data_IF_651010433922
#
_entry.id   IF_651010433922
#
_cell.length_a   1.000
_cell.length_b   1.000
_cell.length_c   1.000
_cell.angle_alpha   90.00
_cell.angle_beta   90.00
_cell.angle_gamma   90.00
#
_symmetry.space_group_name_H-M   'P 1'
#
loop_
_entity.id
_entity.type
_entity.pdbx_description
1 polymer ?
#
# COMPACT_ATOMS: atom_id res chain seq x y z
N UNK A 1 -44.45 16.63 39.54
CA UNK A 1 -44.19 15.23 38.94
C UNK A 1 -43.99 15.66 37.67
N UNK A 2 -42.39 15.95 37.42
CA UNK A 2 -42.14 16.22 36.10
C UNK A 2 -41.51 15.22 35.57
N UNK A 3 -42.29 14.27 34.71
CA UNK A 3 -41.42 12.91 34.10
C UNK A 3 -40.44 13.76 32.60
N UNK A 4 -38.84 13.72 33.00
CA UNK A 4 -38.07 13.60 31.84
C UNK A 4 -38.11 12.71 30.82
N UNK A 5 -38.70 13.02 29.57
CA UNK A 5 -38.38 12.07 28.62
C UNK A 5 -37.14 11.88 27.97
N UNK A 6 -36.45 10.59 28.28
CA UNK A 6 -35.21 10.20 27.85
C UNK A 6 -35.22 10.52 26.12
N UNK A 7 -35.19 10.87 25.39
CA UNK A 7 -35.21 10.75 23.79
C UNK A 7 -33.41 10.26 23.48
N UNK A 8 -33.44 8.51 23.67
CA UNK A 8 -32.51 7.76 23.53
C UNK A 8 -32.45 7.78 21.38
N UNK A 9 -31.23 9.14 20.96
CA UNK A 9 -30.77 8.77 20.33
C UNK A 9 -30.24 7.81 19.52
N UNK A 10 -30.86 6.58 19.16
CA UNK A 10 -29.86 5.41 18.36
C UNK A 10 -30.40 6.36 17.12
N UNK A 11 -28.85 6.74 17.16
CA UNK A 11 -28.10 7.15 15.23
C UNK A 11 -28.15 5.70 14.66
N UNK A 12 -28.91 5.17 14.04
CA UNK A 12 -28.82 4.23 12.86
C UNK A 12 -27.18 3.89 12.64
N UNK A 13 -26.62 3.30 12.89
CA UNK A 13 -25.38 3.39 12.71
C UNK A 13 -25.57 2.86 10.91
N UNK A 14 -25.64 3.74 10.06
CA UNK A 14 -25.08 3.17 8.73
C UNK A 14 -24.37 2.32 8.06
N UNK A 15 -24.75 1.28 7.86
CA UNK A 15 -23.79 -0.11 7.35
C UNK A 15 -22.24 0.73 6.41
N UNK A 16 -21.36 0.25 6.76
CA UNK A 16 -20.22 0.85 6.07
C UNK A 16 -20.21 0.78 4.35
N UNK A 17 -19.90 1.58 3.62
CA UNK A 17 -20.09 1.67 2.02
C UNK A 17 -19.60 0.66 1.71
N UNK A 18 -18.35 -0.07 2.62
CA UNK A 18 -17.86 -0.96 1.80
C UNK A 18 -17.78 -2.40 2.67
N UNK A 19 -17.56 -3.69 2.56
CA UNK A 19 -17.09 -4.46 3.89
C UNK A 19 -16.03 -4.82 3.97
N UNK A 20 -14.79 -4.97 2.64
CA UNK A 20 -13.45 -4.54 3.28
C UNK A 20 -12.87 -3.59 3.40
N UNK A 21 -12.26 -3.61 4.32
CA UNK A 21 -11.40 -1.78 4.77
C UNK A 21 -10.21 -1.90 5.36
N UNK A 22 -9.60 -1.16 4.93
CA UNK A 22 -8.40 -1.17 5.33
C UNK A 22 -6.91 -0.71 4.33
N UNK A 23 -5.86 -1.19 4.63
CA UNK A 23 -4.89 -0.94 3.88
C UNK A 23 -3.63 -1.97 3.44
N UNK A 24 -3.25 -1.63 2.25
CA UNK A 24 -2.25 -2.94 1.24
C UNK A 24 -0.80 -2.01 1.61
N UNK A 25 -0.03 -3.03 2.61
CA UNK A 25 0.75 -2.32 3.32
C UNK A 25 2.27 -3.18 2.96
N UNK A 26 3.39 -2.67 2.52
CA UNK A 26 4.48 -3.29 2.08
C UNK A 26 5.33 -3.50 3.22
N UNK A 27 5.28 -4.43 3.73
CA UNK A 27 5.67 -4.89 5.10
C UNK A 27 7.73 -4.85 4.73
N UNK A 28 8.43 -5.52 3.93
CA UNK A 28 9.60 -4.96 3.29
C UNK A 28 10.30 -3.88 2.78
N UNK A 29 9.81 -3.01 2.53
CA UNK A 29 9.58 -1.40 1.92
C UNK A 29 8.44 -0.87 2.85
N UNK A 30 8.46 -0.91 3.79
CA UNK A 30 7.85 -0.08 5.09
C UNK A 30 9.81 -0.26 5.70
N UNK A 31 10.24 1.02 6.28
CA UNK A 31 11.46 1.19 6.31
C UNK A 31 11.51 0.49 7.83
N UNK A 32 12.19 -0.19 8.20
CA UNK A 32 13.24 -0.35 9.81
C UNK A 32 12.15 -0.21 10.71
N UNK A 33 10.75 -0.24 10.78
CA UNK A 33 9.30 -0.31 11.86
C UNK A 33 9.55 -0.97 12.59
N UNK A 34 9.77 -1.18 13.89
CA UNK A 34 10.09 -2.18 14.87
C UNK A 34 8.44 -3.00 15.19
N UNK A 35 8.10 -4.11 15.54
CA UNK A 35 7.19 -4.22 16.06
C UNK A 35 6.22 -3.59 16.96
N UNK A 36 6.88 -2.73 17.90
CA UNK A 36 6.14 -1.88 18.68
C UNK A 36 5.40 -0.85 17.61
N UNK A 37 5.95 -0.23 16.44
CA UNK A 37 5.66 0.71 15.35
C UNK A 37 4.37 0.26 14.23
N UNK A 38 4.46 -1.52 14.61
CA UNK A 38 3.79 -2.04 13.13
C UNK A 38 2.40 -2.11 14.37
N UNK A 39 2.78 -2.45 15.63
CA UNK A 39 0.98 -2.90 16.46
C UNK A 39 0.46 -1.38 16.47
N UNK A 40 0.97 -0.05 16.51
CA UNK A 40 0.43 1.27 16.42
C UNK A 40 0.12 1.09 14.68
N UNK A 41 0.52 0.70 14.17
CA UNK A 41 -0.41 0.83 12.69
C UNK A 41 -1.94 0.05 12.83
N UNK A 42 -1.52 -1.01 13.45
CA UNK A 42 -2.53 -1.81 13.70
C UNK A 42 -4.14 -1.39 14.31
N UNK A 43 -3.42 -1.19 15.21
CA UNK A 43 -4.42 0.12 16.19
C UNK A 43 -5.21 1.33 15.99
N UNK A 44 -4.53 1.71 15.09
CA UNK A 44 -4.71 2.77 14.20
C UNK A 44 -5.80 2.11 12.64
N UNK A 45 -5.31 1.34 12.22
CA UNK A 45 -6.45 0.94 11.33
C UNK A 45 -7.32 0.01 11.65
N UNK A 46 -7.71 -0.37 12.78
CA UNK A 46 -8.84 -0.76 13.81
C UNK A 46 -9.90 0.61 14.12
N UNK A 47 -8.80 1.84 15.24
CA UNK A 47 -9.56 2.86 15.18
C UNK A 47 -10.48 3.30 13.86
N UNK A 48 -9.67 3.43 12.79
CA UNK A 48 -10.08 3.93 11.92
C UNK A 48 -11.45 2.78 10.81
N UNK A 49 -11.92 1.70 11.61
CA UNK A 49 -12.72 0.93 11.09
C UNK A 49 -12.43 -0.30 10.42
N UNK A 50 -11.08 -0.12 10.14
CA UNK A 50 -10.49 -1.20 9.00
C UNK A 50 -10.59 -2.52 9.61
N UNK A 51 -10.84 -3.58 8.79
CA UNK A 51 -10.45 -4.76 9.54
C UNK A 51 -10.09 -5.98 8.39
N UNK A 52 -9.44 -5.44 7.39
CA UNK A 52 -8.37 -5.88 6.73
C UNK A 52 -7.06 -5.29 6.18
N UNK A 53 -6.06 -6.42 5.99
CA UNK A 53 -4.73 -5.89 5.80
C UNK A 53 -4.47 -6.86 5.02
N UNK A 54 -3.73 -6.40 3.55
CA UNK A 54 -2.64 -6.60 2.90
C UNK A 54 -1.24 -6.30 2.87
N UNK A 55 -0.76 -7.48 2.84
CA UNK A 55 0.52 -7.06 3.42
C UNK A 55 1.50 -8.00 2.58
N UNK A 56 2.32 -6.93 1.76
CA UNK A 56 3.30 -7.20 1.18
C UNK A 56 4.39 -8.12 1.78
N UNK A 57 4.95 -9.36 2.12
CA UNK A 57 6.30 -9.66 2.39
C UNK A 57 7.41 -9.20 1.68
N UNK A 58 7.55 -9.37 0.54
CA UNK A 58 8.53 -9.02 -0.44
C UNK A 58 9.69 -10.46 0.36
N UNK A 59 10.73 -9.64 0.61
CA UNK A 59 12.08 -10.70 0.96
C UNK A 59 12.22 -10.30 2.05
N UNK A 60 11.02 -10.10 3.38
CA UNK A 60 11.20 -10.66 4.58
C UNK A 60 10.60 -11.98 4.80
N UNK A 61 10.14 -12.84 4.21
CA UNK A 61 10.09 -14.38 4.37
C UNK A 61 11.68 -15.00 4.39
N UNK A 62 11.66 -15.53 5.78
CA UNK A 62 12.86 -16.09 5.48
C UNK A 62 12.46 -17.41 5.17
N UNK A 63 12.36 -18.19 4.29
CA UNK A 63 12.54 -19.38 3.62
C UNK A 63 13.69 -19.74 4.24
N UNK A 64 13.40 -21.24 4.74
CA UNK A 64 14.12 -22.61 4.64
C UNK A 64 14.45 -23.15 3.77
N UNK A 65 13.60 -23.17 3.00
CA UNK A 65 13.61 -24.17 1.55
C UNK A 65 14.83 -23.44 0.66
N UNK A 66 14.50 -22.18 0.52
CA UNK A 66 15.17 -21.03 -0.39
C UNK A 66 15.78 -20.11 0.32
N UNK A 67 16.58 -20.54 0.98
CA UNK A 67 17.74 -19.25 1.79
C UNK A 67 17.91 -17.78 0.54
N UNK A 68 18.05 -18.00 -0.35
CA UNK A 68 18.67 -17.36 -1.53
C UNK A 68 17.56 -16.00 -1.39
N UNK A 69 16.00 -15.98 -1.25
CA UNK A 69 15.11 -15.67 -1.61
C UNK A 69 15.57 -14.31 -0.39
N UNK A 70 16.01 -14.12 0.66
CA UNK A 70 15.56 -13.18 1.82
C UNK A 70 17.40 -12.98 1.91
N UNK A 71 18.59 -13.52 1.62
CA UNK A 71 19.79 -13.49 1.72
C UNK A 71 20.02 -11.52 1.35
N UNK A 72 19.67 -11.28 0.34
CA UNK A 72 20.22 -9.95 0.16
C UNK A 72 19.39 -8.78 1.35
N UNK A 73 18.35 -9.48 1.79
CA UNK A 73 17.43 -8.75 2.87
C UNK A 73 17.88 -8.92 4.11
N UNK A 74 18.75 -9.74 5.13
CA UNK A 74 18.72 -10.51 5.98
C UNK A 74 19.30 -9.20 7.08
N UNK A 75 20.09 -8.26 6.44
CA UNK A 75 20.11 -7.08 7.60
C UNK A 75 19.03 -6.41 8.00
N UNK A 76 17.89 -6.72 7.23
CA UNK A 76 16.83 -5.90 7.60
C UNK A 76 15.92 -5.84 8.95
N UNK A 77 15.94 -4.84 9.70
CA UNK A 77 14.92 -5.92 11.46
C UNK A 77 14.08 -6.37 10.74
N UNK A 78 12.98 -6.22 9.99
CA UNK A 78 11.75 -7.20 10.01
C UNK A 78 12.39 -8.40 9.32
N UNK A 79 13.24 -8.58 9.08
CA UNK A 79 13.72 -10.00 8.22
C UNK A 79 14.58 -11.05 10.09
N UNK A 80 15.40 -9.73 10.62
CA UNK A 80 15.90 -10.33 11.84
C UNK A 80 15.49 -10.55 12.58
N UNK A 81 14.33 -9.86 13.14
CA UNK A 81 13.31 -10.25 13.99
C UNK A 81 11.95 -11.35 14.02
N UNK A 82 12.06 -11.41 12.55
CA UNK A 82 11.04 -12.21 12.28
C UNK A 82 9.99 -12.07 13.13
N UNK A 83 9.12 -11.16 13.22
CA UNK A 83 8.13 -11.11 14.16
C UNK A 83 6.60 -10.57 13.44
N UNK A 84 6.70 -11.24 12.13
CA UNK A 84 5.35 -11.07 11.11
C UNK A 84 4.12 -12.10 11.89
N UNK A 85 4.83 -13.17 12.25
CA UNK A 85 3.56 -14.15 13.03
C UNK A 85 3.03 -12.85 14.26
N UNK A 86 3.75 -12.57 14.93
CA UNK A 86 3.48 -11.98 15.88
C UNK A 86 2.40 -10.88 15.90
N UNK A 87 2.67 -10.08 14.59
CA UNK A 87 2.22 -9.05 14.20
C UNK A 87 0.67 -9.47 13.72
N UNK A 88 0.65 -11.16 12.59
CA UNK A 88 -0.41 -11.00 12.90
C UNK A 88 -1.89 -11.70 13.38
N UNK A 89 -1.30 -12.36 14.90
CA UNK A 89 -1.72 -12.59 15.92
C UNK A 89 -2.12 -11.48 16.77
N UNK A 90 -1.49 -10.56 17.08
CA UNK A 90 -1.74 -9.41 17.02
C UNK A 90 -3.11 -8.54 16.32
N UNK A 91 -2.71 -8.36 14.97
CA UNK A 91 -4.00 -8.27 14.07
C UNK A 91 -5.78 -8.70 14.47
N UNK A 92 -5.44 -10.06 14.52
CA UNK A 92 -6.36 -11.16 15.08
C UNK A 92 -7.26 -10.59 16.37
N UNK A 93 -6.10 -10.33 17.56
CA UNK A 93 -6.38 -9.98 18.19
C UNK A 93 -8.17 -8.18 18.57
N UNK A 94 -7.19 -7.67 17.04
CA UNK A 94 -7.67 -6.64 16.89
C UNK A 94 -8.98 -6.39 15.77
N UNK A 95 -9.53 -8.22 15.58
CA UNK A 95 -10.06 -8.57 14.64
C UNK A 95 -10.12 -7.49 13.21
N UNK A 96 -8.93 -8.02 12.71
CA UNK A 96 -8.05 -7.33 11.74
C UNK A 96 -7.77 -8.76 10.93
N UNK A 97 -8.41 -8.74 9.06
CA UNK A 97 -7.67 -10.14 8.64
C UNK A 97 -6.80 -9.71 8.26
N UNK A 98 -5.58 -11.18 7.41
CA UNK A 98 -4.36 -10.88 7.33
C UNK A 98 -4.04 -11.53 6.17
N UNK A 99 -3.97 -10.52 5.08
CA UNK A 99 -4.23 -11.69 3.52
C UNK A 99 -2.28 -11.19 3.51
N UNK A 100 -1.56 -12.21 2.83
CA UNK A 100 0.15 -11.85 3.01
C UNK A 100 -0.22 -12.03 1.53
N UNK A 101 0.81 -11.32 0.50
CA UNK A 101 0.95 -11.03 -1.04
C UNK A 101 1.96 -12.15 -0.76
N UNK A 102 1.89 -12.75 -1.92
CA UNK A 102 2.73 -13.49 -2.92
C UNK A 102 2.80 -12.94 -4.41
N UNK A 103 3.60 -12.58 -5.03
CA UNK A 103 4.13 -12.16 -6.23
C UNK A 103 4.63 -12.95 -7.33
N UNK A 104 4.03 -13.81 -8.17
CA UNK A 104 4.65 -15.24 -8.90
C UNK A 104 5.15 -14.93 -9.91
N UNK A 105 6.64 -15.49 -9.62
CA UNK A 105 7.72 -15.31 -10.53
C UNK A 105 8.86 -13.89 -11.02
N UNK A 106 8.38 -13.51 -10.32
CA UNK A 106 8.98 -11.82 -9.61
C UNK A 106 9.23 -11.33 -8.60
N UNK A 107 9.69 -9.79 -8.55
CA UNK A 107 9.94 -9.24 -7.36
C UNK A 107 10.85 -9.54 -6.04
N UNK A 108 10.90 -9.06 -4.84
CA UNK A 108 11.52 -9.52 -3.83
C UNK A 108 11.27 -10.68 -3.41
N UNK A 109 12.63 -11.25 -3.17
CA UNK A 109 13.28 -12.69 -2.68
C UNK A 109 13.15 -13.48 -4.07
N UNK A 110 11.62 -13.88 -4.80
CA UNK A 110 11.32 -14.90 -5.86
C UNK A 110 12.45 -14.51 -7.31
N UNK A 111 12.57 -13.01 -7.46
CA UNK A 111 13.71 -12.82 -8.25
C UNK A 111 14.92 -13.06 -8.27
N UNK A 112 15.45 -13.42 -6.68
CA UNK A 112 16.72 -13.76 -6.47
C UNK A 112 17.11 -15.31 -6.73
N UNK A 113 15.87 -16.27 -6.92
CA UNK A 113 16.24 -17.41 -7.26
C UNK A 113 16.78 -17.98 -8.61
N UNK A 114 16.36 -17.41 -9.39
CA UNK A 114 16.98 -17.54 -10.84
C UNK A 114 18.88 -17.15 -10.83
N UNK A 115 19.11 -16.22 -9.31
CA UNK A 115 20.80 -15.96 -9.32
C UNK A 115 21.54 -17.18 -9.46
N UNK A 116 20.84 -18.57 -8.61
CA UNK A 116 21.55 -19.75 -8.49
C UNK A 116 21.34 -20.61 -9.14
N UNK A 117 19.44 -20.46 -10.07
CA UNK A 117 18.88 -20.97 -10.88
C UNK A 117 18.77 -20.33 -12.19
N UNK A 118 19.89 -19.73 -13.35
CA UNK A 118 20.13 -19.47 -14.31
C UNK A 118 19.29 -20.00 -15.65
N UNK A 119 19.51 -21.31 -15.34
CA UNK A 119 18.19 -22.24 -16.39
C UNK A 119 16.94 -21.46 -16.09
N UNK A 120 16.61 -21.08 -15.31
CA UNK A 120 14.83 -20.44 -15.01
C UNK A 120 14.71 -18.82 -15.25
N UNK A 121 15.93 -18.36 -15.51
CA UNK A 121 15.57 -16.67 -16.10
C UNK A 121 14.52 -17.02 -17.13
N UNK A 122 13.53 -15.78 -17.08
CA UNK A 122 12.86 -15.15 -18.05
C UNK A 122 13.45 -14.38 -19.34
N UNK A 123 12.97 -14.48 -20.52
CA UNK A 123 14.00 -13.96 -21.35
C UNK A 123 12.98 -12.37 -21.49
N UNK A 124 14.12 -11.44 -21.56
CA UNK A 124 13.90 -9.98 -22.27
C UNK A 124 13.16 -9.77 -23.42
N UNK A 125 12.72 -8.73 -24.30
CA UNK A 125 12.20 -8.86 -25.52
C UNK A 125 13.12 -8.97 -26.64
N UNK A 126 14.88 -8.72 -26.67
CA UNK A 126 15.78 -8.55 -26.77
C UNK A 126 16.60 -10.03 -26.80
N UNK A 127 15.84 -10.90 -26.16
CA UNK A 127 16.72 -12.21 -26.16
C UNK A 127 17.87 -12.38 -24.48
N UNK A 128 17.53 -11.17 -23.87
CA UNK A 128 18.53 -10.77 -22.88
C UNK A 128 17.82 -11.69 -21.47
N UNK A 129 17.98 -11.61 -20.56
CA UNK A 129 17.70 -11.86 -19.11
C UNK A 129 16.54 -10.94 -18.80
N UNK A 130 15.64 -11.25 -18.26
CA UNK A 130 14.48 -9.99 -18.04
C UNK A 130 15.36 -10.14 -16.19
N UNK A 131 16.16 -8.75 -16.04
CA UNK A 131 16.58 -7.72 -14.74
C UNK A 131 15.20 -7.04 -14.21
N UNK A 132 15.60 -7.82 -13.35
CA UNK A 132 14.28 -6.77 -11.95
C UNK A 132 15.36 -5.79 -11.52
N UNK A 133 15.00 -4.40 -12.00
CA UNK A 133 15.84 -3.32 -11.15
C UNK A 133 15.03 -2.50 -10.04
N UNK A 134 14.72 -3.76 -9.29
CA UNK A 134 13.53 -3.17 -8.47
C UNK A 134 14.69 -2.08 -6.97
N UNK A 135 13.87 -1.37 -6.48
CA UNK A 135 14.91 -0.90 -5.10
C UNK A 135 15.10 -1.97 -4.13
N UNK A 136 14.82 -2.94 -4.21
CA UNK A 136 14.66 -3.24 -2.84
C UNK A 136 15.47 -4.83 -3.38
N UNK A 137 15.98 -5.38 -4.51
CA UNK A 137 16.40 -6.82 -4.25
C UNK A 137 16.85 -7.00 -5.38
N UNK A 138 18.20 -7.48 -6.15
CA UNK A 138 18.46 -7.86 -7.32
C UNK A 138 18.84 -8.88 -7.86
N UNK A 139 18.42 -8.92 -9.26
CA UNK A 139 17.92 -10.91 -9.86
C UNK A 139 17.24 -10.63 -10.90
N UNK A 140 16.65 -11.79 -11.56
CA UNK A 140 15.52 -11.86 -12.21
C UNK A 140 14.49 -12.75 -12.55
N UNK A 141 13.74 -12.16 -13.01
CA UNK A 141 12.54 -12.37 -13.24
C UNK A 141 12.61 -14.19 -13.87
N UNK A 142 11.85 -15.33 -12.98
CA UNK A 142 11.46 -16.39 -13.03
C UNK A 142 10.60 -16.86 -14.77
N UNK A 143 10.85 -17.57 -15.83
CA UNK A 143 10.02 -17.89 -16.56
C UNK A 143 8.94 -18.88 -16.30
N UNK A 144 7.75 -18.30 -16.30
CA UNK A 144 6.68 -19.10 -15.93
C UNK A 144 5.90 -20.54 -16.66
N UNK A 145 6.48 -20.85 -17.61
CA UNK A 145 6.32 -21.59 -18.96
C UNK A 145 7.35 -22.83 -18.55
N UNK A 146 8.02 -22.75 -17.55
CA UNK A 146 9.51 -23.73 -17.32
C UNK A 146 8.65 -24.60 -15.55
N UNK A 147 8.45 -25.78 -15.48
CA UNK A 147 8.12 -26.60 -14.53
C UNK A 147 8.36 -26.25 -13.69
N UNK A 148 10.05 -26.45 -13.44
CA UNK A 148 10.98 -26.08 -12.06
C UNK A 148 10.72 -24.41 -11.62
N UNK A 149 9.91 -23.74 -12.02
CA UNK A 149 9.67 -22.35 -11.59
C UNK A 149 8.24 -22.33 -11.07
N UNK A 150 7.74 -23.22 -11.99
CA UNK A 150 6.04 -23.56 -11.18
C UNK A 150 5.42 -24.32 -9.82
N UNK A 151 6.90 -25.01 -9.63
CA UNK A 151 7.52 -26.41 -8.32
C UNK A 151 7.86 -25.34 -7.24
N UNK A 152 9.05 -25.00 -8.07
CA UNK A 152 9.70 -23.66 -6.83
C UNK A 152 8.61 -22.51 -6.12
N UNK A 153 7.65 -22.02 -6.71
CA UNK A 153 6.43 -20.86 -6.81
C UNK A 153 5.89 -21.62 -5.62
N UNK A 154 5.14 -22.70 -6.37
CA UNK A 154 4.14 -23.39 -5.33
C UNK A 154 5.45 -23.78 -3.52
N UNK A 155 6.25 -24.89 -3.74
CA UNK A 155 6.77 -24.45 -3.01
C UNK A 155 7.36 -23.65 -1.80
N UNK A 156 7.70 -22.64 -2.36
CA UNK A 156 7.77 -21.38 -1.67
C UNK A 156 6.69 -20.54 -1.04
N UNK A 157 5.58 -20.92 -1.99
CA UNK A 157 4.23 -20.02 -1.02
C UNK A 157 3.46 -21.12 -0.49
N UNK A 158 3.43 -22.73 -0.28
CA UNK A 158 3.25 -23.15 0.73
C UNK A 158 4.18 -23.38 2.02
N UNK A 159 5.30 -23.36 1.97
CA UNK A 159 6.49 -22.68 3.16
C UNK A 159 6.09 -21.37 3.89
N UNK A 160 5.58 -20.44 2.83
CA UNK A 160 5.32 -19.46 3.37
C UNK A 160 3.69 -19.32 4.44
N UNK A 161 2.88 -20.23 3.82
CA UNK A 161 1.69 -19.78 4.10
C UNK A 161 1.25 -21.34 4.93
N UNK A 162 1.70 -22.47 4.74
CA UNK A 162 0.87 -23.46 5.58
C UNK A 162 2.60 -23.54 6.65
N UNK A 163 3.42 -23.25 6.77
CA UNK A 163 4.76 -23.56 7.79
C UNK A 163 4.78 -22.58 8.59
N UNK A 164 5.03 -21.36 7.94
CA UNK A 164 5.39 -19.93 8.65
C UNK A 164 4.54 -19.12 9.02
N UNK A 165 3.19 -19.25 7.97
CA UNK A 165 1.74 -18.35 8.99
C UNK A 165 0.95 -18.64 8.32
N UNK A 166 0.54 -19.89 9.22
CA UNK A 166 -0.61 -20.70 8.89
C UNK A 166 -1.62 -19.99 9.58
N UNK A 167 -1.35 -19.33 10.15
CA UNK A 167 -2.57 -18.25 10.96
C UNK A 167 -3.50 -17.01 10.08
N UNK A 168 -2.44 -16.99 8.73
CA UNK A 168 -2.83 -15.85 7.37
C UNK A 168 -4.52 -16.21 7.15
N UNK A 169 -4.96 -15.13 7.32
CA UNK A 169 -6.27 -14.98 6.38
C UNK A 169 -6.43 -15.45 4.84
N UNK A 170 -5.42 -15.62 4.64
CA UNK A 170 -6.00 -15.52 2.77
C UNK A 170 -4.15 -15.15 2.10
N UNK A 171 -4.69 -15.15 0.71
CA UNK A 171 -3.34 -14.72 -0.11
C UNK A 171 -3.73 -13.74 -0.96
N UNK A 172 -3.11 -12.89 -1.05
CA UNK A 172 -2.72 -11.77 -2.29
C UNK A 172 -2.20 -11.80 -3.13
N UNK A 173 -2.31 -12.34 -4.60
CA UNK A 173 -1.23 -13.03 -5.59
C UNK A 173 -1.32 -11.89 -7.10
N UNK A 174 -0.43 -11.04 -6.93
CA UNK A 174 -0.13 -9.85 -7.53
C UNK A 174 0.90 -10.22 -8.60
N UNK A 175 0.42 -10.25 -9.71
CA UNK A 175 1.21 -10.38 -11.19
C UNK A 175 1.60 -8.87 -10.80
N UNK A 176 3.65 -9.60 -11.61
CA UNK A 176 4.51 -8.74 -11.66
C UNK A 176 4.07 -7.62 -12.92
N UNK A 177 4.42 -6.18 -12.64
CA UNK A 177 4.03 -4.48 -13.48
C UNK A 177 5.01 -4.52 -14.18
N UNK A 178 6.81 -5.26 -14.20
CA UNK A 178 7.80 -5.28 -15.21
C UNK A 178 8.18 -6.48 -16.18
N UNK A 179 7.41 -7.53 -15.33
CA UNK A 179 8.04 -8.70 -15.73
C UNK A 179 7.41 -9.41 -16.82
N UNK A 180 7.81 -9.64 -17.98
CA UNK A 180 7.07 -10.45 -19.07
C UNK A 180 8.20 -11.38 -19.45
N UNK A 181 8.33 -12.68 -19.70
CA UNK A 181 8.94 -13.03 -20.45
C UNK A 181 8.67 -13.52 -21.99
N UNK A 182 9.66 -13.55 -22.72
CA UNK A 182 9.47 -13.46 -24.24
C UNK A 182 9.80 -14.86 -24.97
N UNK A 183 9.88 -15.49 -24.18
CA UNK A 183 10.37 -16.86 -24.81
C UNK A 183 8.84 -17.19 -25.85
N UNK A 184 9.24 -18.24 -26.91
CA UNK A 184 8.33 -18.70 -27.59
C UNK A 184 7.46 -19.63 -26.68
N UNK A 185 7.43 -20.14 -25.83
CA UNK A 185 6.76 -20.71 -24.89
C UNK A 185 5.64 -19.39 -23.54
N UNK A 186 6.54 -18.70 -23.96
CA UNK A 186 5.69 -17.65 -22.84
C UNK A 186 4.82 -16.29 -23.80
N UNK A 187 5.81 -16.10 -25.00
CA UNK A 187 5.27 -14.67 -25.90
C UNK A 187 3.61 -14.60 -25.86
N UNK A 188 2.75 -15.53 -26.26
CA UNK A 188 1.23 -15.33 -26.39
C UNK A 188 0.67 -15.84 -25.17
N UNK A 189 1.34 -16.78 -24.03
CA UNK A 189 0.59 -17.60 -23.00
C UNK A 189 1.39 -17.00 -22.16
N UNK A 190 1.79 -16.04 -21.36
CA UNK A 190 2.67 -15.23 -20.11
C UNK A 190 1.52 -15.99 -18.85
N UNK A 191 0.01 -14.51 -19.20
CA UNK A 191 -0.56 -15.16 -17.99
C UNK A 191 -1.30 -16.00 -18.14
N UNK A 192 -1.40 -17.15 -19.04
CA UNK A 192 -1.77 -18.39 -19.22
C UNK A 192 -0.69 -19.52 -18.08
N UNK A 193 0.51 -19.33 -18.28
CA UNK A 193 1.37 -19.89 -17.47
C UNK A 193 1.67 -19.33 -15.79
N UNK A 194 1.64 -18.33 -16.04
CA UNK A 194 1.54 -17.59 -14.32
C UNK A 194 -0.07 -18.38 -13.52
N UNK A 195 -0.77 -18.16 -14.23
CA UNK A 195 -2.19 -18.63 -13.62
C UNK A 195 -2.32 -20.06 -13.42
N UNK A 196 -1.49 -20.99 -14.02
CA UNK A 196 -1.49 -22.19 -13.97
C UNK A 196 -0.82 -22.16 -12.24
N UNK A 197 -0.02 -21.27 -11.62
CA UNK A 197 0.32 -21.38 -10.37
C UNK A 197 -0.96 -20.61 -9.59
N UNK A 198 -1.13 -19.22 -9.99
CA UNK A 198 -2.60 -18.73 -9.28
C UNK A 198 -3.46 -20.02 -8.86
N UNK A 199 -3.96 -20.98 -10.27
CA UNK A 199 -4.95 -21.71 -9.71
C UNK A 199 -4.81 -23.31 -9.20
N UNK A 200 -3.72 -23.55 -9.12
CA UNK A 200 -2.77 -24.79 -8.25
C UNK A 200 -3.19 -24.20 -7.26
N UNK A 201 -2.27 -23.50 -6.35
CA UNK A 201 -2.16 -22.81 -5.22
C UNK A 201 -3.17 -22.27 -4.65
N UNK A 202 -4.41 -22.01 -5.31
CA UNK A 202 -5.83 -21.30 -5.10
C UNK A 202 -6.53 -22.86 -4.60
N UNK A 203 -6.05 -23.42 -5.08
CA UNK A 203 -7.01 -25.08 -4.96
C UNK A 203 -6.57 -25.88 -3.65
N UNK A 204 -5.18 -25.86 -3.49
CA UNK A 204 -4.76 -26.40 -2.74
C UNK A 204 -4.85 -25.51 -0.92
N UNK A 205 -5.04 -24.04 -1.19
CA UNK A 205 -5.12 -22.95 0.17
C UNK A 205 -6.62 -23.39 0.07
N UNK A 206 -7.90 -23.44 -0.82
CA UNK A 206 -9.42 -23.52 -0.03
C UNK A 206 -9.67 -25.26 0.23
N UNK A 207 -8.61 -25.87 0.19
CA UNK A 207 -8.61 -27.31 0.79
C UNK A 207 -7.93 -27.70 1.47
N UNK A 208 -7.02 -26.91 1.74
CA UNK A 208 -6.38 -26.82 3.65
C UNK A 208 -7.20 -25.74 4.35
N UNK A 209 -7.62 -24.90 4.03
CA UNK A 209 -8.25 -23.80 4.28
C UNK A 209 -9.38 -23.13 3.50
N UNK A 210 -11.12 -23.74 4.08
CA UNK A 210 -12.19 -23.55 3.51
C UNK A 210 -12.32 -21.90 2.61
N UNK A 211 -11.92 -21.08 4.09
CA UNK A 211 -12.75 -19.96 3.83
C UNK A 211 -11.39 -18.91 3.91
N UNK A 212 -10.29 -19.35 3.45
CA UNK A 212 -8.91 -18.62 3.23
C UNK A 212 -9.10 -17.13 1.73
N UNK A 213 -9.22 -16.04 2.35
CA UNK A 213 -9.37 -15.43 1.18
C UNK A 213 -8.36 -15.25 -0.25
N UNK A 214 -8.68 -15.26 -1.08
CA UNK A 214 -7.63 -15.16 -2.10
C UNK A 214 -8.40 -13.87 -2.78
N UNK A 215 -6.90 -13.30 -2.72
CA UNK A 215 -7.17 -11.95 -4.11
C UNK A 215 -6.30 -11.95 -5.06
N UNK A 216 -6.62 -11.62 -6.00
CA UNK A 216 -5.99 -12.00 -7.00
C UNK A 216 -6.71 -10.32 -8.32
N UNK A 217 -5.42 -10.25 -8.91
CA UNK A 217 -5.13 -8.91 -10.05
C UNK A 217 -5.48 -9.20 -11.05
N UNK A 218 -6.80 -8.07 -12.09
CA UNK A 218 -7.50 -9.16 -13.29
C UNK A 218 -6.77 -9.01 -14.53
N UNK A 219 -5.35 -8.96 -14.51
CA UNK A 219 -4.80 -9.01 -15.58
C UNK A 219 -4.56 -10.66 -16.10
N UNK A 220 -4.66 -11.11 -15.14
CA UNK A 220 -4.85 -12.85 -15.35
C UNK A 220 -6.04 -13.20 -16.45
N UNK A 221 -7.33 -12.12 -16.18
CA UNK A 221 -8.46 -12.63 -16.99
C UNK A 221 -8.66 -11.40 -18.37
N UNK A 222 -8.23 -10.17 -17.90
CA UNK A 222 -8.12 -9.22 -19.12
C UNK A 222 -7.12 -9.02 -20.16
N UNK A 223 -6.24 -9.38 -19.90
CA UNK A 223 -4.61 -9.36 -20.18
C UNK A 223 -3.88 -7.66 -20.36
N UNK A 224 -3.07 -7.15 -20.51
CA UNK A 224 -1.95 -6.02 -20.10
C UNK A 224 -1.78 -5.46 -21.52
N UNK A 225 -1.66 -4.31 -21.96
CA UNK A 225 -1.18 -3.94 -22.77
C UNK A 225 0.22 -2.88 -22.27
N UNK A 226 1.32 -3.47 -22.61
CA UNK A 226 2.53 -2.46 -22.03
C UNK A 226 3.17 -2.07 -23.64
N UNK A 227 4.02 -0.98 -23.32
CA UNK A 227 4.26 -0.25 -24.41
C UNK A 227 5.25 -1.22 -25.59
N UNK A 228 4.24 -1.50 -26.72
CA UNK A 228 5.26 -2.36 -27.53
C UNK A 228 4.69 -3.66 -27.43
N UNK A 229 4.35 -4.04 -26.55
CA UNK A 229 3.13 -5.16 -26.65
C UNK A 229 1.91 -5.32 -25.63
N UNK A 230 1.08 -6.29 -26.25
CA UNK A 230 0.34 -7.20 -25.56
C UNK A 230 0.12 -8.36 -25.00
N UNK A 231 -0.13 -8.54 -23.44
CA UNK A 231 0.13 -9.40 -22.97
C UNK A 231 -1.44 -10.18 -23.26
N UNK A 232 -1.57 -11.47 -23.98
CA UNK A 232 -2.89 -12.18 -24.05
C UNK A 232 -3.72 -12.35 -22.43
N UNK A 233 -4.88 -12.07 -22.22
CA UNK A 233 -5.60 -12.79 -20.98
C UNK A 233 -5.49 -14.48 -21.44
N UNK A 234 -5.05 -14.90 -19.73
CA UNK A 234 -5.24 -16.30 -19.60
C UNK A 234 -6.70 -16.85 -19.69
N UNK A 235 -6.50 -17.68 -20.41
CA UNK A 235 -7.67 -18.78 -20.82
C UNK A 235 -8.15 -19.80 -20.25
N UNK A 236 -7.77 -19.48 -19.07
CA UNK A 236 -8.30 -20.22 -17.88
C UNK A 236 -9.60 -19.88 -16.80
N UNK A 237 -10.26 -21.06 -16.79
CA UNK A 237 -11.43 -20.85 -16.11
C UNK A 237 -11.29 -19.63 -14.86
N UNK A 238 -12.13 -18.80 -14.89
CA UNK A 238 -12.86 -17.81 -13.59
C UNK A 238 -13.08 -18.56 -12.41
N UNK A 239 -12.85 -18.20 -11.15
CA UNK A 239 -13.48 -18.60 -9.74
C UNK A 239 -14.21 -17.31 -9.55
N UNK A 240 -15.22 -17.57 -9.39
CA UNK A 240 -16.16 -16.33 -8.13
C UNK A 240 -15.95 -16.48 -6.83
N UNK A 241 -15.03 -17.23 -6.14
CA UNK A 241 -14.91 -17.56 -4.83
C UNK A 241 -13.40 -16.20 -4.61
N UNK A 242 -12.76 -15.97 -6.12
CA UNK A 242 -11.60 -15.20 -5.84
C UNK A 242 -12.23 -14.15 -5.86
N UNK A 243 -11.15 -12.91 -4.44
CA UNK A 243 -11.43 -11.12 -4.29
C UNK A 243 -10.70 -10.70 -5.44
N UNK A 244 -11.54 -10.40 -6.53
CA UNK A 244 -10.60 -9.45 -7.83
C UNK A 244 -10.37 -7.88 -6.96
N UNK A 245 -8.94 -7.22 -7.36
CA UNK A 245 -8.70 -5.85 -7.12
C UNK A 245 -8.66 -5.56 -8.65
N UNK A 246 -9.44 -4.27 -8.23
CA UNK A 246 -9.30 -2.86 -9.44
C UNK A 246 -9.36 -1.76 -9.21
N UNK A 247 -8.92 -0.87 -10.06
CA UNK A 247 -8.23 0.55 -9.59
C UNK A 247 -9.23 1.27 -10.60
N UNK A 248 -10.95 1.72 -9.33
CA UNK A 248 -11.84 2.40 -10.34
C UNK A 248 -12.00 3.24 -10.98
N UNK A 249 -10.64 4.34 -10.94
CA UNK A 249 -10.70 5.85 -11.78
C UNK A 249 -10.26 5.09 -13.21
N UNK A 250 -9.46 3.89 -13.51
CA UNK A 250 -8.56 3.70 -14.41
C UNK A 250 -9.52 3.66 -15.84
N UNK A 251 -9.01 3.92 -16.97
CA UNK A 251 -9.86 3.58 -18.40
C UNK A 251 -9.88 2.38 -18.39
N UNK A 252 -8.90 1.51 -18.26
CA UNK A 252 -9.04 -0.34 -18.27
C UNK A 252 -9.99 -1.32 -17.02
N UNK A 253 -10.80 -0.17 -16.56
CA UNK A 253 -12.21 -0.99 -14.89
C UNK A 253 -12.62 -2.08 -16.14
N UNK A 254 -12.41 -3.21 -16.41
CA UNK A 254 -12.88 -4.51 -16.34
C UNK A 254 -14.82 -4.62 -16.41
N UNK A 255 -15.29 -3.82 -17.11
CA UNK A 255 -16.76 -3.77 -16.10
C UNK A 255 -17.28 -5.36 -16.03
N UNK A 256 -17.19 -5.92 -17.38
CA UNK A 256 -17.59 -7.29 -17.58
C UNK A 256 -17.05 -8.18 -16.66
N UNK A 257 -16.18 -8.30 -16.16
CA UNK A 257 -15.11 -9.34 -14.91
C UNK A 257 -15.39 -8.58 -13.69
N UNK A 258 -15.92 -7.81 -13.48
CA UNK A 258 -16.37 -6.98 -12.38
C UNK A 258 -17.73 -7.64 -11.94
N UNK A 259 -18.27 -7.65 -12.78
CA UNK A 259 -19.86 -8.24 -13.27
C UNK A 259 -20.07 -9.72 -12.28
N UNK A 260 -19.05 -10.50 -12.81
CA UNK A 260 -19.06 -11.84 -12.23
C UNK A 260 -18.17 -12.19 -10.83
N UNK A 261 -17.54 -11.30 -10.25
CA UNK A 261 -16.78 -11.16 -9.07
C UNK A 261 -17.66 -10.99 -8.12
N UNK A 262 -17.94 -12.08 -7.14
CA UNK A 262 -18.64 -12.40 -6.17
C UNK A 262 -18.26 -11.16 -5.32
N UNK A 263 -17.10 -11.05 -5.01
CA UNK A 263 -16.27 -9.95 -4.57
C UNK A 263 -14.85 -9.25 -5.22
N UNK A 264 -14.79 -7.56 -4.44
CA UNK A 264 -13.99 -7.14 -5.40
C UNK A 264 -13.27 -5.83 -4.27
N UNK A 265 -11.91 -5.71 -4.68
CA UNK A 265 -11.07 -4.27 -3.80
C UNK A 265 -11.40 -3.13 -4.79
N UNK A 266 -11.34 -2.38 -4.42
CA UNK A 266 -10.95 -1.25 -4.77
C UNK A 266 -9.48 -1.14 -4.28
N UNK A 267 -8.31 -0.63 -5.37
CA UNK A 267 -6.98 -0.36 -4.74
C UNK A 267 -6.60 1.12 -5.07
N UNK A 268 -6.39 1.75 -4.61
CA UNK A 268 -5.38 3.11 -4.82
C UNK A 268 -4.74 3.67 -4.14
N UNK A 269 -4.04 4.40 -4.24
CA UNK A 269 -2.60 4.88 -3.43
C UNK A 269 -3.09 6.53 -3.08
N UNK A 270 -4.53 6.97 -3.41
CA UNK A 270 -4.63 8.48 -2.73
C UNK A 270 -4.98 8.49 -0.75
N UNK A 271 -4.62 7.43 -0.48
CA UNK A 271 -4.81 7.67 1.17
C UNK A 271 -3.55 8.34 1.34
N UNK A 272 -2.36 7.52 0.52
CA UNK A 272 -1.05 7.86 1.12
C UNK A 272 -0.51 9.54 -0.08
N UNK A 273 -0.80 9.32 -0.64
CA UNK A 273 -0.13 10.60 -1.61
C UNK A 273 -1.25 11.76 -1.89
N UNK A 274 -2.50 11.09 -1.24
CA UNK A 274 -2.88 12.15 -2.07
C UNK A 274 -3.97 13.34 -0.70
N UNK A 275 -4.70 14.26 -1.09
CA UNK A 275 -5.58 14.91 0.20
C UNK A 275 -6.85 14.38 -0.26
N UNK A 276 -7.90 15.10 1.36
CA UNK A 276 -8.94 14.55 1.89
C UNK A 276 -9.77 14.09 0.17
N UNK A 277 -9.82 14.86 -0.71
CA UNK A 277 -10.61 14.89 -2.06
C UNK A 277 -10.15 13.98 -3.09
N UNK A 278 -8.99 13.10 -2.91
CA UNK A 278 -8.38 12.38 -3.71
C UNK A 278 -9.06 11.12 -2.92
N UNK A 279 -9.20 11.21 -1.95
CA UNK A 279 -9.69 9.73 -1.14
C UNK A 279 -11.03 10.09 -1.03
N UNK A 280 -11.72 10.41 -1.14
CA UNK A 280 -13.11 10.53 -1.73
C UNK A 280 -13.48 10.19 -2.80
N UNK A 281 -12.94 10.56 -3.54
CA UNK A 281 -12.89 10.54 -4.98
C UNK A 281 -12.84 8.79 -5.11
N UNK A 282 -11.95 8.39 -4.84
CA UNK A 282 -11.53 7.26 -5.00
C UNK A 282 -12.44 6.26 -4.12
N UNK A 283 -13.50 6.35 -3.21
CA UNK A 283 -14.15 6.13 -3.05
C UNK A 283 -15.87 6.15 -3.49
N UNK A 284 -15.84 7.19 -4.04
CA UNK A 284 -17.03 7.39 -5.00
C UNK A 284 -16.83 6.88 -5.96
N UNK A 285 -15.93 6.38 -6.87
CA UNK A 285 -15.49 5.77 -7.92
C UNK A 285 -15.97 4.10 -7.50
N UNK A 286 -15.07 3.45 -6.80
CA UNK A 286 -15.41 2.75 -5.86
C UNK A 286 -16.78 2.13 -5.52
N UNK A 287 -17.58 2.88 -5.37
CA UNK A 287 -19.00 2.89 -5.24
C UNK A 287 -20.03 2.97 -6.46
N UNK A 288 -19.58 3.40 -7.29
CA UNK A 288 -20.34 4.05 -8.36
C UNK A 288 -20.01 2.39 -9.00
N UNK A 289 -18.92 1.78 -9.29
CA UNK A 289 -18.70 0.87 -9.77
C UNK A 289 -18.97 -0.85 -9.30
N UNK A 290 -19.48 -0.38 -8.07
CA UNK A 290 -19.82 -1.41 -7.45
C UNK A 290 -18.84 -2.27 -6.90
N UNK A 291 -18.08 -1.92 -6.45
CA UNK A 291 -16.39 -2.68 -5.87
C UNK A 291 -16.85 -2.21 -4.68
N UNK A 292 -17.01 -3.90 -3.53
CA UNK A 292 -17.47 -3.53 -2.04
C UNK A 292 -16.08 -4.10 -1.11
N UNK A 293 -14.66 -3.62 -1.82
CA UNK A 293 -13.67 -3.31 -0.83
C UNK A 293 -13.59 -2.17 -1.01
N UNK A 294 -12.76 -1.30 0.04
CA UNK A 294 -11.91 -0.53 -0.47
C UNK A 294 -10.62 -0.61 0.69
N UNK A 295 -9.64 -0.64 -0.16
CA UNK A 295 -8.41 -1.28 0.51
C UNK A 295 -6.94 -0.23 -0.18
N UNK A 296 -6.89 0.41 -0.39
CA UNK A 296 -5.78 1.63 -0.49
C UNK A 296 -4.54 0.73 -0.09
N UNK A 297 -3.62 1.48 -0.97
CA UNK A 297 -2.16 1.22 -0.67
C UNK A 297 -2.27 2.09 0.32
N UNK A 298 -0.75 2.03 1.34
CA UNK A 298 0.04 3.00 2.51
C UNK A 298 1.59 3.11 1.81
N UNK A 299 1.64 2.38 0.78
CA UNK A 299 3.35 1.96 0.26
C UNK A 299 4.26 3.71 0.48
N UNK A 300 3.21 4.79 -0.20
CA UNK A 300 4.19 6.23 -0.12
C UNK A 300 4.38 6.74 1.53
N UNK A 301 3.40 6.37 2.23
CA UNK A 301 3.92 6.67 3.71
C UNK A 301 5.47 5.83 4.37
N UNK A 302 5.22 4.98 4.01
CA UNK A 302 6.14 4.00 4.52
C UNK A 302 7.76 3.90 3.64
N UNK A 303 7.32 4.04 2.65
CA UNK A 303 8.89 4.18 1.34
C UNK A 303 9.46 5.47 1.71
N UNK A 304 10.96 5.02 2.28
CA UNK A 304 11.69 5.97 2.44
C UNK A 304 12.67 5.67 1.11
N UNK A 305 12.52 7.02 0.36
CA UNK A 305 12.90 7.27 -1.11
C UNK A 305 14.09 7.55 -1.23
N UNK A 306 15.67 6.55 -0.49
CA UNK A 306 17.04 6.87 -0.01
C UNK A 306 17.78 5.87 -1.32
N UNK A 307 17.66 6.24 -2.42
CA UNK A 307 18.92 5.41 -3.41
C UNK A 307 20.60 5.81 -2.24
N UNK A 308 20.97 5.29 -1.79
CA UNK A 308 22.27 5.22 -1.08
C UNK A 308 22.24 5.60 0.11
N UNK A 309 21.61 6.15 0.75
CA UNK A 309 21.12 6.64 2.08
C UNK A 309 20.61 5.51 3.07
N UNK A 310 20.83 4.10 3.21
CA UNK A 310 20.61 3.11 4.03
C UNK A 310 18.98 3.31 4.16
N UNK A 311 17.88 3.63 3.28
CA UNK A 311 16.70 3.23 3.16
C UNK A 311 16.44 2.24 1.75
N UNK A 312 15.61 1.09 2.60
CA UNK A 312 15.11 0.08 1.74
C UNK A 312 16.11 -0.66 1.03
N UNK A 313 17.16 -0.54 1.25
CA UNK A 313 17.78 -1.77 0.65
C UNK A 313 17.60 -3.13 1.58
N UNK A 314 17.40 -3.50 2.80
CA UNK A 314 17.16 -4.66 3.20
C UNK A 314 18.52 -4.84 3.93
N UNK A 315 19.04 -3.76 4.28
CA UNK A 315 20.34 -3.98 5.00
C UNK A 315 20.12 -3.11 6.46
N UNK A 316 19.56 -2.74 6.59
CA UNK A 316 19.42 -1.94 7.65
C UNK A 316 18.83 -3.26 9.04
N UNK A 317 19.56 -2.88 9.77
CA UNK A 317 19.17 -3.69 10.99
C UNK A 317 18.94 -3.13 11.73
N UNK A 318 18.59 -1.75 12.28
CA UNK A 318 18.39 -0.87 12.92
C UNK A 318 17.01 0.61 12.86
N UNK A 319 15.95 0.54 13.62
CA UNK A 319 15.15 1.71 13.34
C UNK A 319 16.07 3.04 12.92
N UNK A 320 14.88 3.29 11.53
CA UNK A 320 15.84 4.72 10.73
C UNK A 320 14.34 5.78 11.19
N UNK A 321 14.46 6.99 11.02
CA UNK A 321 13.39 8.13 10.68
C UNK A 321 12.69 7.84 9.70
N UNK A 322 11.21 8.11 10.03
CA UNK A 322 10.22 8.35 9.01
C UNK A 322 10.57 9.59 8.04
N UNK A 323 10.30 9.45 6.78
CA UNK A 323 11.05 10.80 6.05
C UNK A 323 10.09 11.60 6.21
N UNK A 324 10.14 13.24 6.02
CA UNK A 324 9.17 14.08 5.90
C UNK A 324 8.81 14.10 7.61
N UNK A 325 9.36 13.49 8.65
CA UNK A 325 8.53 13.48 9.76
C UNK A 325 9.69 13.47 10.79
N UNK A 326 10.93 13.96 10.39
CA UNK A 326 12.17 14.07 11.43
C UNK A 326 12.53 14.67 12.86
N UNK A 327 11.06 15.53 12.96
CA UNK A 327 10.92 15.31 14.45
C UNK A 327 10.31 14.37 15.53
N UNK A 328 10.31 13.17 14.63
CA UNK A 328 9.44 11.66 15.72
C UNK A 328 11.28 11.01 15.53
N UNK A 329 11.19 9.61 16.64
CA UNK A 329 12.14 9.27 17.32
C UNK A 329 12.41 8.08 15.84
N UNK A 330 13.47 7.53 15.90
CA UNK A 330 13.19 6.43 14.76
C UNK A 330 12.50 5.16 15.10
N UNK A 331 11.86 4.87 13.95
CA UNK A 331 11.64 3.22 13.99
C UNK A 331 10.15 3.86 14.37
N UNK A 332 9.85 5.36 13.74
CA UNK A 332 8.04 5.90 14.73
C UNK A 332 7.39 5.67 13.24
N UNK A 333 6.43 5.51 13.64
CA UNK A 333 5.22 5.15 12.34
C UNK A 333 4.58 6.78 12.71
N UNK A 334 4.23 7.47 11.08
CA UNK A 334 3.59 8.87 11.29
C UNK A 334 2.08 8.66 11.36
N UNK A 335 1.92 7.58 11.65
CA UNK A 335 0.41 7.15 11.96
C UNK A 335 -0.63 8.86 12.80
N UNK A 336 0.13 8.95 13.82
CA UNK A 336 -0.66 10.22 14.86
C UNK A 336 -0.34 11.44 14.25
N UNK A 337 0.52 11.35 13.37
CA UNK A 337 0.90 12.73 13.06
C UNK A 337 -0.14 13.48 11.80
N UNK A 338 -0.10 15.14 12.42
CA UNK A 338 -1.36 15.93 12.35
C UNK A 338 -1.72 15.33 11.04
N UNK A 339 -1.71 15.70 10.11
CA UNK A 339 -1.54 15.49 8.55
C UNK A 339 -1.58 14.48 7.76
N UNK A 340 -1.32 13.26 8.81
CA UNK A 340 -1.48 11.66 8.19
C UNK A 340 -2.82 11.43 8.88
N UNK A 341 -3.16 11.88 10.44
CA UNK A 341 -4.26 11.87 10.99
C UNK A 341 -5.76 12.63 9.96
N UNK A 342 -5.21 13.49 9.33
CA UNK A 342 -6.31 14.28 8.53
C UNK A 342 -6.68 12.93 7.09
N UNK A 343 -5.60 12.64 6.92
CA UNK A 343 -6.02 11.71 5.90
C UNK A 343 -6.33 10.22 6.04
N UNK A 344 -6.40 9.63 7.43
CA UNK A 344 -7.04 8.81 8.07
C UNK A 344 -8.23 9.13 8.60
N UNK A 345 -8.87 10.22 8.85
CA UNK A 345 -9.97 10.63 9.11
C UNK A 345 -10.40 10.79 7.65
N UNK A 346 -10.10 11.01 6.96
CA UNK A 346 -10.98 11.18 5.42
C UNK A 346 -11.29 9.59 4.88
N UNK A 347 -9.95 8.62 5.00
CA UNK A 347 -10.32 7.27 4.64
C UNK A 347 -11.73 6.66 5.48
N UNK A 348 -11.37 7.10 7.22
CA UNK A 348 -12.67 6.57 7.54
C UNK A 348 -14.18 7.17 7.33
N UNK A 349 -13.71 7.96 7.16
CA UNK A 349 -15.60 8.63 6.69
C UNK A 349 -16.08 8.56 5.28
N UNK A 350 -15.58 8.73 4.28
CA UNK A 350 -15.37 8.16 3.28
C UNK A 350 -15.72 6.34 2.86
N UNK A 351 -14.86 5.84 3.57
CA UNK A 351 -14.59 4.30 2.99
C UNK A 351 -16.72 3.83 3.86
N UNK A 352 -17.33 4.49 4.98
CA UNK A 352 -18.33 4.80 5.58
C UNK A 352 -19.73 5.48 4.37
N UNK A 353 -19.23 6.64 4.36
CA UNK A 353 -20.43 7.57 3.37
C UNK A 353 -19.33 8.34 2.48
N UNK A 354 -18.97 7.91 0.71
CA UNK A 354 -18.30 8.69 0.20
C UNK A 354 -19.18 9.64 -0.27
N UNK A 355 -20.29 9.88 -0.25
CA UNK A 355 -21.24 10.94 -0.21
C UNK A 355 -21.13 12.28 0.81
N UNK A 356 -20.14 12.02 2.07
CA UNK A 356 -20.08 12.97 3.05
C UNK A 356 -20.03 14.74 2.56
N UNK A 357 -20.67 15.11 2.63
CA UNK A 357 -20.26 16.50 2.02
C UNK A 357 -19.24 17.41 3.29
N UNK A 358 -18.65 18.61 2.59
CA UNK A 358 -17.55 19.04 2.52
C UNK A 358 -17.88 19.56 4.25
N UNK A 359 -18.65 20.34 4.55
CA UNK A 359 -19.26 21.18 6.12
C UNK A 359 -19.09 19.96 6.91
N UNK A 360 -19.83 18.95 7.03
CA UNK A 360 -19.43 18.02 7.62
C UNK A 360 -18.45 17.16 8.05
N UNK A 361 -17.16 17.19 6.78
CA UNK A 361 -16.25 16.50 6.67
C UNK A 361 -15.00 17.69 7.44
N UNK A 362 -15.55 18.82 7.33
CA UNK A 362 -14.61 19.82 8.41
C UNK A 362 -15.08 20.01 9.17
N UNK A 363 -16.08 19.98 9.88
CA UNK A 363 -16.64 20.03 11.22
C UNK A 363 -16.55 18.81 12.18
N UNK A 364 -15.98 17.45 11.56
CA UNK A 364 -15.31 16.21 12.19
C UNK A 364 -13.59 16.65 12.34
N UNK A 365 -13.04 17.33 11.44
CA UNK A 365 -12.11 17.33 11.14
C UNK A 365 -11.37 18.48 12.55
N UNK A 366 -12.33 19.80 12.55
CA UNK A 366 -12.45 20.75 13.38
C UNK A 366 -12.50 20.16 15.06
N UNK A 367 -13.50 19.01 15.23
CA UNK A 367 -13.54 18.86 16.09
C UNK A 367 -12.63 17.47 16.93
N UNK A 368 -12.05 16.81 15.97
CA UNK A 368 -11.02 15.57 16.10
C UNK A 368 -9.42 16.32 16.15
N UNK A 369 -9.28 17.63 15.29
CA UNK A 369 -7.54 17.38 15.37
C UNK A 369 -7.52 18.75 15.79
N UNK A 370 -8.52 19.86 15.96
CA UNK A 370 -8.12 21.08 16.27
C UNK A 370 -8.42 21.51 17.75
N UNK A 371 -7.71 22.81 18.27
CA UNK A 371 -8.77 23.33 19.57
C UNK A 371 -9.15 24.69 19.36
N UNK A 372 -9.03 25.45 17.77
CA UNK A 372 -9.78 26.09 17.21
C UNK A 372 -10.62 26.15 15.74
N UNK A 373 -11.83 25.63 15.59
CA UNK A 373 -12.57 25.27 14.44
C UNK A 373 -12.17 26.22 13.45
N UNK A 374 -11.93 27.77 13.70
CA UNK A 374 -11.54 28.51 12.62
C UNK A 374 -10.26 27.79 12.02
N UNK A 375 -9.50 27.16 12.13
CA UNK A 375 -8.28 26.80 11.69
C UNK A 375 -8.05 25.59 10.66
N UNK A 376 -9.46 25.09 10.72
CA UNK A 376 -10.00 23.91 9.47
C UNK A 376 -9.45 24.28 8.15
N UNK A 377 -9.39 25.24 7.68
CA UNK A 377 -9.43 25.89 6.44
C UNK A 377 -7.89 25.70 6.63
N UNK A 378 -7.24 26.50 7.10
CA UNK A 378 -5.84 26.38 6.66
C UNK A 378 -5.06 25.11 7.24
N UNK A 379 -5.55 24.02 8.25
CA UNK A 379 -5.30 22.52 8.21
C UNK A 379 -4.94 22.38 6.91
N UNK A 380 -6.23 22.25 6.12
CA UNK A 380 -6.46 21.65 5.11
C UNK A 380 -5.45 21.91 3.78
N UNK A 381 -5.52 23.45 4.23
CA UNK A 381 -4.73 24.17 2.95
C UNK A 381 -3.04 23.78 3.24
N UNK A 382 -2.57 23.15 4.75
CA UNK A 382 -1.20 22.55 4.82
C UNK A 382 -1.37 21.18 4.14
N UNK A 383 -2.29 20.50 4.48
CA UNK A 383 -2.18 18.80 4.56
C UNK A 383 -1.73 19.09 2.66
N UNK A 384 -3.07 19.70 1.92
CA UNK A 384 -2.88 19.98 0.56
C UNK A 384 -1.08 20.62 -0.11
N UNK A 385 -0.62 21.03 0.71
CA UNK A 385 1.18 21.40 0.53
C UNK A 385 1.77 20.93 0.92
N UNK A 386 1.88 19.44 1.71
CA UNK A 386 2.23 18.82 2.09
C UNK A 386 2.55 17.39 1.38
N UNK A 387 1.52 17.38 0.70
CA UNK A 387 1.29 16.32 -0.73
C UNK A 387 0.99 16.80 -1.86
N UNK A 388 1.44 17.43 -1.98
CA UNK A 388 1.36 18.75 -3.17
C UNK A 388 2.04 18.23 -4.47
N UNK A 389 1.89 18.12 -5.50
CA UNK A 389 2.98 17.24 -6.43
C UNK A 389 3.80 15.82 -5.76
N UNK A 390 3.40 15.29 -4.98
CA UNK A 390 4.41 14.45 -4.54
C UNK A 390 3.82 13.08 -5.57
N UNK A 391 4.74 12.43 -5.57
CA UNK A 391 4.56 11.29 -6.38
C UNK A 391 4.99 10.08 -5.95
N UNK A 392 4.24 8.93 -6.13
CA UNK A 392 4.69 7.40 -5.69
C UNK A 392 5.27 7.58 -4.44
N UNK A 393 7.18 7.91 -4.42
CA UNK A 393 7.62 7.76 -3.02
C UNK A 393 8.75 8.89 -3.06
N UNK A 394 8.35 10.33 -4.10
CA UNK A 394 8.88 11.82 -3.67
C UNK A 394 8.33 12.16 -3.16
N UNK A 395 9.33 12.94 -2.09
CA UNK A 395 8.69 13.68 -1.25
C UNK A 395 7.99 15.06 -2.23
N UNK A 396 6.97 15.72 -1.35
CA UNK A 396 6.76 16.99 -2.20
C UNK A 396 7.66 17.93 -2.29
N UNK A 397 7.90 18.97 -3.31
CA UNK A 397 8.67 19.82 -3.44
C UNK A 397 9.14 20.29 -2.52
N UNK A 398 8.02 20.97 -1.79
CA UNK A 398 8.02 22.17 -0.49
C UNK A 398 8.79 21.12 0.57
N UNK A 399 9.08 20.19 0.74
CA UNK A 399 9.41 19.43 1.52
C UNK A 399 11.18 19.23 0.83
N UNK A 400 11.17 19.13 -0.04
CA UNK A 400 13.03 19.18 -0.17
C UNK A 400 13.03 20.42 -1.52
N UNK A 401 13.00 21.05 -0.80
CA UNK A 401 13.49 22.67 -1.76
C UNK A 401 14.77 22.57 -2.86
N UNK A 402 15.74 21.91 -2.45
CA UNK A 402 17.11 21.99 -2.72
C UNK A 402 17.20 21.41 -4.01
N UNK A 403 15.81 20.72 -4.36
CA UNK A 403 15.86 19.62 -5.64
C UNK A 403 15.29 20.69 -6.68
N UNK A 404 14.45 21.82 -6.21
CA UNK A 404 13.46 22.80 -7.47
C UNK A 404 14.78 23.24 -8.35
N UNK A 405 14.28 23.58 -9.63
CA UNK A 405 14.86 24.79 -10.16
C UNK A 405 13.65 26.23 -9.93
N UNK A 406 14.75 27.16 -10.14
CA UNK A 406 14.71 28.86 -10.68
C UNK A 406 13.56 28.84 -10.73
N UNK A 407 12.33 28.27 -12.07
CA UNK A 407 10.85 28.56 -12.44
C UNK A 407 10.14 27.56 -11.25
N UNK A 408 10.33 26.38 -10.89
CA UNK A 408 10.02 25.77 -10.08
C UNK A 408 9.55 26.67 -8.57
N UNK A 409 10.83 27.08 -7.89
CA UNK A 409 10.54 28.07 -6.91
C UNK A 409 9.64 28.98 -7.35
N UNK A 410 9.68 29.43 -8.43
CA UNK A 410 8.73 30.92 -8.24
C UNK A 410 6.87 30.36 -8.10
N UNK A 411 6.88 29.40 -8.85
CA UNK A 411 5.72 28.93 -8.83
C UNK A 411 5.14 28.66 -6.97
N UNK A 412 5.59 28.38 -6.56
CA UNK A 412 5.71 27.17 -5.19
C UNK A 412 5.69 28.92 -3.95
N UNK A 413 6.35 30.48 -4.40
CA UNK A 413 6.43 31.36 -3.41
C UNK A 413 5.28 31.50 -2.95
N UNK A 414 4.18 31.72 -3.79
CA UNK A 414 3.00 32.15 -3.06
C UNK A 414 2.63 31.12 -1.71
N UNK A 415 2.70 29.68 -2.34
CA UNK A 415 2.26 28.90 -1.48
C UNK A 415 2.84 29.02 0.19
N UNK A 416 4.35 29.25 -0.17
CA UNK A 416 5.24 29.01 0.56
C UNK A 416 4.73 30.25 1.71
N UNK A 417 4.67 31.52 1.02
CA UNK A 417 3.91 32.99 1.93
C UNK A 417 2.42 32.31 2.61
N UNK A 418 2.06 31.83 1.70
CA UNK A 418 0.65 31.63 2.63
C UNK A 418 1.22 30.74 3.83
N UNK A 419 1.89 29.62 3.82
CA UNK A 419 2.44 28.55 4.68
C UNK A 419 3.18 29.45 6.10
N UNK A 420 3.94 30.16 5.75
CA UNK A 420 4.27 31.74 6.88
C UNK A 420 3.40 32.30 7.27
N UNK A 421 2.05 32.69 6.86
CA UNK A 421 0.93 33.70 7.11
C UNK A 421 0.42 32.61 8.30
N UNK A 422 0.20 31.43 8.14
CA UNK A 422 -0.30 30.11 8.77
C UNK A 422 0.68 29.88 10.00
N UNK A 423 1.73 29.55 9.90
CA UNK A 423 2.87 29.67 11.06
C UNK A 423 2.44 30.92 12.00
N UNK A 424 2.78 31.94 11.56
CA UNK A 424 2.86 33.51 12.02
C UNK A 424 1.16 32.72 13.31
N UNK A 425 0.19 32.89 12.46
CA UNK A 425 -1.55 32.90 12.94
C UNK A 425 -1.61 31.74 13.95
N UNK A 426 -0.46 30.86 13.98
CA UNK A 426 -1.45 29.69 15.18
C UNK A 426 -0.09 29.01 15.77
N UNK A 427 0.92 30.15 15.63
CA UNK A 427 2.54 29.83 16.58
C UNK A 427 1.90 29.22 18.42
N UNK A 428 1.16 30.01 18.74
CA UNK A 428 0.74 29.50 20.15
C UNK A 428 -0.90 28.72 20.48
N UNK A 429 -1.35 29.19 19.52
CA UNK A 429 -2.86 28.42 19.44
C UNK A 429 -3.24 26.74 18.95
N UNK A 430 -2.62 26.55 17.52
CA UNK A 430 -2.60 25.39 17.34
C UNK A 430 -0.47 24.78 17.02
N UNK A 431 -0.15 24.17 18.28
CA UNK A 431 1.27 23.78 17.75
C UNK A 431 1.83 22.81 17.22
N UNK A 432 0.84 21.91 16.58
CA UNK A 432 0.55 20.74 15.48
C UNK A 432 1.02 21.54 14.09
N UNK A 433 -0.05 22.30 13.73
CA UNK A 433 -0.16 23.17 12.71
C UNK A 433 1.18 23.98 12.56
N UNK A 434 1.21 24.99 13.77
CA UNK A 434 2.81 25.47 13.47
C UNK A 434 3.91 24.67 13.69
N UNK A 435 4.17 23.64 14.11
CA UNK A 435 5.10 22.55 13.79
C UNK A 435 5.29 22.00 12.39
N UNK A 436 4.37 21.98 11.82
CA UNK A 436 4.17 21.35 10.28
C UNK A 436 4.50 22.58 9.37
N UNK A 437 3.91 23.79 9.50
CA UNK A 437 4.07 25.13 9.05
C UNK A 437 6.09 25.63 8.59
N UNK A 438 6.16 25.63 10.07
CA UNK A 438 7.67 26.20 10.54
C UNK A 438 8.91 25.08 9.89
N UNK A 439 8.22 23.48 9.80
CA UNK A 439 9.54 22.70 9.14
C UNK A 439 9.39 23.04 7.45
N UNK A 440 8.16 23.50 6.72
CA UNK A 440 8.41 23.75 5.36
C UNK A 440 9.18 25.14 5.78
N UNK A 441 8.67 26.11 5.81
CA UNK A 441 9.25 26.94 5.68
C UNK A 441 10.92 27.40 6.12
N UNK A 442 11.13 26.63 7.54
CA UNK A 442 12.58 26.67 7.53
C UNK A 442 13.49 26.15 6.34
N UNK A 443 13.27 24.84 5.65
CA UNK A 443 13.25 24.27 5.04
C UNK A 443 13.52 25.51 3.48
N UNK A 444 12.84 26.14 3.25
CA UNK A 444 12.42 27.18 2.22
C UNK A 444 13.50 28.31 2.54
N UNK A 445 13.72 28.68 3.22
CA UNK A 445 14.39 29.67 3.79
C UNK A 445 15.90 29.20 3.91
N UNK A 446 16.64 28.07 3.82
CA UNK A 446 17.64 27.53 3.53
C UNK A 446 18.36 27.29 2.32
N UNK A 447 17.47 27.87 1.66
CA UNK A 447 17.72 27.34 -0.16
C UNK A 447 17.99 28.92 -0.44
N UNK A 448 17.10 30.37 0.06
CA UNK A 448 16.75 31.56 -0.59
C UNK A 448 17.96 32.40 0.13
N UNK A 449 18.93 31.54 1.26
CA UNK A 449 20.24 32.24 1.36
C UNK A 449 21.23 31.49 0.40
#
# INVERSE_FOLDING_TARGET
>A
MRIAALVLWFGALACPAFDSRGYYITFMRTPTFDLPAWKETIDCMRADGGNTVLLWMGGAFPSKKFPITWKYNAGHINVQKNFARKLIDYAHEQKIKVILCVTPFAYDGVNQYPLEHLELKATQRHGEPANFWGMHSWGFNLCPAKEESQQFMLDYAREMIFEFYPNADGVLIESSDYAICYCDNCREKYYENEFRFVRTFSDELWKAKPGAMIVVFPHYFSGQKVPGFNVPAAKLPFDARWTLVFTPHSAHLDRALLKQATNSIAWDDAPTLGTPDKIRRAAQHAKKAGINGFVPSLEAFTFVPRRGEGGVTGTENRPLKPFGFEWLPDGAMPFNELLVRVNRIAYREFSRNPDLGDGDFKNILARELLNHADAVDDLLFLQESWFFERTWYLASPLTRPASLTGEQREKYRARVARIREIEQRWRDREPQMHRVAKFITDRWEGIER
#
